data_IF_994445855609
#
_entry.id   IF_994445855609
#
_cell.length_a   1.000
_cell.length_b   1.000
_cell.length_c   1.000
_cell.angle_alpha   90.00
_cell.angle_beta   90.00
_cell.angle_gamma   90.00
#
_symmetry.space_group_name_H-M   'P 1'
#
loop_
_entity.id
_entity.type
_entity.pdbx_description
1 polymer ?
#
# COMPACT_ATOMS: atom_id res chain seq x y z
N UNK A 1 -12.29 1.99 -27.81
CA UNK A 1 -11.42 0.68 -27.33
C UNK A 1 -12.23 1.49 -25.38
N UNK A 2 -12.67 0.31 -24.81
CA UNK A 2 -12.64 0.39 -23.01
C UNK A 2 -11.11 0.50 -22.48
N UNK A 3 -10.81 1.15 -21.95
CA UNK A 3 -9.14 1.07 -21.00
C UNK A 3 -9.44 0.40 -19.42
N UNK A 4 -9.41 0.07 -19.37
CA UNK A 4 -8.92 -0.97 -17.96
C UNK A 4 -7.91 -0.61 -16.54
N UNK A 5 -6.86 -0.26 -17.69
CA UNK A 5 -5.08 -0.17 -16.43
C UNK A 5 -4.71 1.25 -17.55
N UNK A 6 -4.29 2.29 -17.23
CA UNK A 6 -3.15 3.01 -17.40
C UNK A 6 -2.01 3.12 -16.50
N UNK A 7 -0.79 3.05 -17.06
CA UNK A 7 0.58 2.78 -17.07
C UNK A 7 0.85 4.62 -16.94
N UNK A 8 1.00 4.98 -15.88
CA UNK A 8 1.38 6.54 -15.62
C UNK A 8 2.90 7.25 -15.72
N UNK A 9 3.50 7.45 -16.60
CA UNK A 9 4.75 8.39 -15.92
C UNK A 9 4.37 9.35 -15.13
N UNK A 10 5.16 9.82 -14.25
CA UNK A 10 5.43 11.00 -13.15
C UNK A 10 5.76 12.00 -14.24
N UNK A 11 6.86 12.07 -14.80
CA UNK A 11 7.54 13.31 -15.40
C UNK A 11 6.62 13.42 -16.70
N UNK A 12 5.94 14.30 -17.08
CA UNK A 12 5.51 14.10 -18.85
C UNK A 12 4.95 15.65 -19.16
N UNK A 13 5.43 16.21 -20.43
CA UNK A 13 5.38 17.60 -20.61
C UNK A 13 4.02 18.19 -20.37
N UNK A 14 3.80 19.38 -19.45
CA UNK A 14 2.71 19.95 -20.04
C UNK A 14 1.89 19.61 -18.70
N UNK A 15 1.54 18.35 -18.28
CA UNK A 15 0.97 18.13 -17.07
C UNK A 15 1.81 16.93 -17.05
N UNK A 16 1.73 16.43 -15.59
CA UNK A 16 2.29 15.53 -14.40
C UNK A 16 1.61 14.53 -14.29
N UNK A 17 1.64 12.76 -14.27
CA UNK A 17 1.22 12.27 -14.28
C UNK A 17 0.23 12.18 -13.08
N UNK A 18 0.35 12.97 -11.93
CA UNK A 18 -0.21 12.85 -10.52
C UNK A 18 -1.16 13.79 -10.83
N UNK A 19 -0.89 14.45 -11.27
CA UNK A 19 -2.27 15.79 -11.76
C UNK A 19 -3.20 15.12 -12.26
N UNK A 20 -2.36 13.95 -14.14
CA UNK A 20 -3.48 13.69 -15.05
C UNK A 20 -4.26 12.69 -14.17
N UNK A 21 -3.67 11.66 -13.42
CA UNK A 21 -4.09 10.77 -12.13
C UNK A 21 -5.67 11.06 -11.35
N UNK A 22 -5.67 12.04 -11.25
CA UNK A 22 -6.21 13.23 -10.37
C UNK A 22 -7.72 13.17 -11.40
N UNK A 23 -7.65 13.53 -12.11
CA UNK A 23 -8.58 13.82 -13.89
C UNK A 23 -9.32 12.80 -14.29
N UNK A 24 -8.48 12.00 -14.51
CA UNK A 24 -8.79 10.62 -15.02
C UNK A 24 -9.64 10.19 -13.96
N UNK A 25 -9.42 10.14 -12.47
CA UNK A 25 -10.18 9.02 -11.65
C UNK A 25 -10.96 10.10 -11.46
N UNK A 26 -11.56 11.22 -11.20
CA UNK A 26 -12.64 11.83 -11.33
C UNK A 26 -13.39 11.43 -12.30
N UNK A 27 -13.12 11.49 -13.86
CA UNK A 27 -14.19 11.29 -14.86
C UNK A 27 -14.35 9.76 -14.79
N UNK A 28 -13.50 8.84 -14.77
CA UNK A 28 -13.59 7.27 -15.18
C UNK A 28 -12.83 6.27 -13.60
N UNK A 29 -13.84 6.55 -12.67
CA UNK A 29 -13.53 5.98 -11.36
C UNK A 29 -12.61 4.59 -11.55
N UNK A 30 -13.49 3.95 -12.54
CA UNK A 30 -13.42 2.28 -12.57
C UNK A 30 -11.74 2.12 -13.06
N UNK A 31 -11.24 3.35 -13.92
CA UNK A 31 -9.89 2.73 -14.51
C UNK A 31 -9.00 2.69 -13.18
N UNK A 32 -8.27 1.55 -13.44
CA UNK A 32 -6.92 1.33 -12.60
C UNK A 32 -5.57 2.47 -13.03
N UNK A 33 -5.52 2.72 -12.10
CA UNK A 33 -3.99 4.03 -12.94
C UNK A 33 -2.79 3.38 -12.14
N UNK A 34 -1.60 2.74 -12.49
CA UNK A 34 -0.25 2.27 -11.91
C UNK A 34 0.72 3.04 -12.77
N UNK A 35 1.32 3.92 -11.47
CA UNK A 35 2.12 5.05 -11.95
C UNK A 35 3.98 4.47 -12.16
N UNK A 36 4.05 4.80 -13.34
CA UNK A 36 5.18 3.83 -13.39
C UNK A 36 6.45 5.13 -13.58
N UNK A 37 7.22 5.59 -12.60
CA UNK A 37 8.28 6.54 -12.53
C UNK A 37 10.19 5.61 -12.32
N UNK A 38 10.66 6.63 -12.27
CA UNK A 38 12.27 6.36 -12.25
C UNK A 38 12.59 7.66 -10.83
N UNK A 39 11.53 7.96 -10.16
CA UNK A 39 11.84 8.86 -9.19
C UNK A 39 11.12 8.34 -8.23
N UNK A 40 11.59 8.13 -6.83
CA UNK A 40 11.32 7.75 -5.36
C UNK A 40 10.69 9.08 -4.61
N UNK A 41 10.29 10.08 -4.87
CA UNK A 41 10.01 11.30 -3.94
C UNK A 41 8.63 11.22 -3.35
N UNK A 42 8.32 11.01 -2.35
CA UNK A 42 7.35 11.32 -1.54
C UNK A 42 6.04 11.53 -1.96
N UNK A 43 6.25 13.00 -2.49
CA UNK A 43 5.22 13.93 -2.53
C UNK A 43 4.73 13.21 -3.88
N UNK A 44 5.27 13.00 -4.59
CA UNK A 44 4.94 12.30 -5.58
C UNK A 44 3.38 11.09 -5.35
N UNK A 45 4.27 10.22 -4.76
CA UNK A 45 3.65 8.76 -3.92
C UNK A 45 2.49 9.18 -3.28
N UNK A 46 2.80 9.98 -2.21
CA UNK A 46 1.32 10.40 -1.66
C UNK A 46 0.04 11.26 -2.23
N UNK A 47 0.40 11.96 -3.18
CA UNK A 47 -0.65 12.80 -4.46
C UNK A 47 -1.30 11.66 -5.26
N UNK A 48 -0.66 10.59 -5.46
CA UNK A 48 -0.80 9.46 -6.11
C UNK A 48 -2.04 8.94 -5.57
N UNK A 49 -1.85 8.24 -4.21
CA UNK A 49 -2.66 7.74 -3.13
C UNK A 49 -3.95 8.37 -2.86
N UNK A 50 -3.63 9.63 -2.28
CA UNK A 50 -4.95 10.29 -2.05
C UNK A 50 -5.62 10.70 -3.67
N UNK A 51 -4.93 10.56 -4.88
CA UNK A 51 -6.19 10.53 -6.18
C UNK A 51 -6.61 9.12 -6.93
N UNK A 52 -6.41 8.25 -5.49
CA UNK A 52 -6.55 7.04 -6.03
C UNK A 52 -6.42 5.96 -6.83
N UNK A 53 -5.17 6.41 -7.37
CA UNK A 53 -3.91 5.11 -7.89
C UNK A 53 -3.99 3.46 -7.25
N UNK A 54 -3.84 2.76 -8.28
CA UNK A 54 -4.27 1.46 -7.61
C UNK A 54 -2.66 0.58 -7.55
N UNK A 55 -1.40 1.91 -8.06
CA UNK A 55 -0.27 1.39 -7.58
C UNK A 55 1.15 2.61 -7.91
N UNK A 56 2.21 2.29 -7.48
CA UNK A 56 3.07 3.19 -7.53
C UNK A 56 4.50 1.72 -7.83
N UNK A 57 5.38 2.03 -8.91
CA UNK A 57 6.29 1.11 -9.35
C UNK A 57 7.31 1.95 -9.93
N UNK A 58 8.61 1.75 -9.84
CA UNK A 58 9.58 1.78 -10.34
C UNK A 58 10.38 1.34 -11.32
N UNK A 59 10.68 2.41 -12.25
CA UNK A 59 10.75 1.93 -13.79
C UNK A 59 12.06 0.86 -14.07
N UNK A 60 12.72 0.61 -12.57
CA UNK A 60 13.76 0.35 -12.53
C UNK A 60 13.08 -1.54 -12.00
N UNK A 61 12.44 -1.72 -11.66
CA UNK A 61 11.97 -3.14 -11.33
C UNK A 61 11.80 -3.97 -12.29
N UNK A 62 11.86 -4.87 -11.72
CA UNK A 62 11.70 -6.49 -12.84
C UNK A 62 10.95 -6.33 -13.81
N UNK A 63 11.06 -6.58 -15.26
CA UNK A 63 10.06 -6.79 -16.13
C UNK A 63 8.90 -7.51 -15.61
N UNK A 64 9.00 -8.41 -14.61
CA UNK A 64 8.34 -9.62 -14.25
C UNK A 64 7.26 -9.02 -13.34
N UNK A 65 7.54 -8.09 -12.23
CA UNK A 65 7.14 -7.45 -11.27
C UNK A 65 5.94 -6.47 -11.80
N UNK A 66 6.78 -5.95 -12.73
CA UNK A 66 5.73 -5.07 -13.43
C UNK A 66 4.62 -5.23 -14.38
N UNK A 67 4.64 -6.39 -14.86
CA UNK A 67 3.59 -7.45 -15.59
C UNK A 67 2.73 -8.13 -14.36
N UNK A 68 2.73 -8.55 -13.42
CA UNK A 68 2.32 -9.11 -12.29
C UNK A 68 1.74 -7.85 -11.49
N UNK A 69 2.07 -6.80 -11.05
CA UNK A 69 1.52 -5.78 -10.90
C UNK A 69 0.53 -4.99 -11.59
N UNK A 70 0.69 -5.43 -12.96
CA UNK A 70 -0.59 -4.85 -14.01
C UNK A 70 -1.84 -6.17 -13.72
N UNK A 71 -1.62 -7.43 -13.75
CA UNK A 71 -2.56 -8.23 -13.64
C UNK A 71 -3.17 -8.17 -11.82
N UNK A 72 -2.36 -7.75 -10.95
CA UNK A 72 -3.02 -7.24 -9.74
C UNK A 72 -4.01 -6.44 -10.00
N UNK A 73 -3.18 -5.34 -9.85
CA UNK A 73 -4.34 -4.05 -9.96
C UNK A 73 -5.53 -4.38 -10.72
N UNK A 74 -5.20 -5.16 -11.88
CA UNK A 74 -6.84 -5.42 -12.28
C UNK A 74 -8.08 -6.40 -11.77
N UNK A 75 -7.53 -6.73 -10.89
CA UNK A 75 -8.01 -7.84 -10.39
C UNK A 75 -8.27 -7.42 -8.62
N UNK A 76 -7.92 -5.46 -8.75
CA UNK A 76 -8.22 -4.77 -7.47
C UNK A 76 -7.44 -4.48 -6.65
N UNK A 77 -5.78 -4.93 -6.57
CA UNK A 77 -5.33 -5.20 -5.33
C UNK A 77 -4.08 -3.81 -5.95
N UNK A 78 -3.77 -3.40 -4.54
CA UNK A 78 -2.94 -2.18 -4.38
C UNK A 78 -1.65 -2.89 -4.74
N UNK A 79 -0.72 -2.38 -6.12
CA UNK A 79 0.86 -2.40 -5.58
C UNK A 79 1.57 -1.87 -5.98
N UNK A 80 2.76 -1.89 -4.52
CA UNK A 80 3.43 -1.20 -4.78
C UNK A 80 5.10 -1.21 -4.71
N UNK A 81 6.20 -0.22 -5.27
CA UNK A 81 7.20 -1.21 -5.00
C UNK A 81 7.73 -1.61 -3.83
N UNK A 82 8.94 -2.05 -3.31
CA UNK A 82 8.87 -2.49 -2.38
C UNK A 82 9.87 -1.71 -1.51
N UNK A 83 10.33 -0.77 -2.17
CA UNK A 83 11.45 0.09 -1.82
C UNK A 83 10.26 2.04 -1.10
N UNK A 84 9.79 1.68 -2.10
CA UNK A 84 8.69 2.53 -1.30
C UNK A 84 7.05 1.99 -0.31
N UNK A 85 7.34 1.35 0.00
CA UNK A 85 6.60 0.50 1.23
C UNK A 85 6.63 1.32 2.58
N UNK A 86 8.15 1.14 3.10
CA UNK A 86 8.48 1.87 4.49
C UNK A 86 7.88 3.76 4.22
N UNK A 87 8.15 4.09 3.21
CA UNK A 87 7.31 6.04 2.91
C UNK A 87 6.00 5.56 3.08
N UNK A 88 5.32 5.04 2.56
CA UNK A 88 3.94 4.90 2.43
C UNK A 88 3.36 4.52 3.99
N UNK A 89 4.18 4.25 4.52
CA UNK A 89 4.05 3.74 6.19
C UNK A 89 4.10 4.48 6.91
N UNK A 90 5.73 5.38 6.77
CA UNK A 90 6.01 6.66 7.50
C UNK A 90 4.66 7.35 7.65
N UNK A 91 4.01 7.81 6.28
CA UNK A 91 2.67 8.86 5.94
C UNK A 91 1.50 8.11 6.96
N UNK A 92 1.41 6.99 7.49
CA UNK A 92 0.39 6.23 7.68
C UNK A 92 0.60 6.92 9.58
N UNK A 93 1.61 7.27 10.28
CA UNK A 93 2.23 7.68 11.28
C UNK A 93 1.20 8.88 11.55
N UNK A 94 1.02 9.04 12.37
CA UNK A 94 -0.49 10.33 12.81
C UNK A 94 0.70 11.34 13.08
N UNK A 95 0.80 12.44 12.13
CA UNK A 95 1.48 13.52 12.43
C UNK A 95 0.06 14.85 12.75
N UNK A 96 -0.74 14.31 11.57
CA UNK A 96 -1.70 15.93 11.88
C UNK A 96 -2.99 14.60 11.72
N UNK A 97 -4.29 15.13 12.63
CA UNK A 97 -5.47 14.72 13.06
C UNK A 97 -6.44 14.54 11.11
N UNK A 98 -5.93 14.91 10.48
CA UNK A 98 -6.88 15.34 8.99
C UNK A 98 -6.83 14.47 7.76
N UNK A 99 -5.90 13.05 7.75
CA UNK A 99 -6.20 12.54 6.85
C UNK A 99 -6.54 10.85 7.23
N UNK A 100 -7.80 10.78 7.50
CA UNK A 100 -8.56 9.61 7.44
C UNK A 100 -8.72 8.58 6.75
N UNK A 101 -9.54 9.43 4.73
CA UNK A 101 -9.22 8.69 3.63
C UNK A 101 -8.01 7.50 3.97
N UNK A 102 -7.08 7.96 3.89
CA UNK A 102 -5.65 6.60 3.59
C UNK A 102 -5.41 5.37 4.38
N UNK A 103 -5.99 6.12 5.70
CA UNK A 103 -5.94 4.56 6.68
C UNK A 103 -7.48 3.85 6.49
N UNK A 104 -8.19 4.24 5.92
CA UNK A 104 -9.42 3.60 6.13
C UNK A 104 -9.44 2.78 4.23
N UNK A 105 -8.20 3.02 3.32
CA UNK A 105 -8.25 2.14 2.61
C UNK A 105 -7.15 1.09 3.02
N UNK A 106 -6.27 1.13 3.43
CA UNK A 106 -5.40 0.08 3.75
C UNK A 106 -6.44 -0.14 5.07
N UNK A 107 -6.90 -0.24 6.14
CA UNK A 107 -7.83 -1.30 7.05
C UNK A 107 -8.99 -1.73 6.15
N UNK A 108 -9.58 -1.11 4.95
CA UNK A 108 -10.43 -1.94 4.09
C UNK A 108 -9.47 -3.39 3.32
N UNK A 109 -8.44 -3.48 3.33
CA UNK A 109 -7.65 -4.16 2.79
C UNK A 109 -7.49 -5.60 3.62
N UNK A 110 -7.90 -5.38 4.66
CA UNK A 110 -7.69 -6.00 6.05
C UNK A 110 -8.84 -6.37 7.26
N UNK A 111 -8.86 -7.51 7.01
CA UNK A 111 -9.98 -7.83 8.01
C UNK A 111 -9.96 -7.38 9.47
N UNK A 112 -11.12 -7.56 10.04
CA UNK A 112 -11.46 -7.02 11.35
C UNK A 112 -10.00 -7.88 12.68
N UNK A 113 -10.35 -8.96 12.06
CA UNK A 113 -9.15 -9.79 13.03
C UNK A 113 -7.39 -9.33 12.43
N UNK A 114 -7.43 -9.52 11.28
CA UNK A 114 -6.16 -8.88 11.04
C UNK A 114 -5.83 -7.30 11.37
N UNK A 115 -6.86 -6.60 11.45
CA UNK A 115 -6.11 -5.27 12.17
C UNK A 115 -6.08 -5.11 13.76
N UNK A 116 -6.37 -5.97 14.59
CA UNK A 116 -6.16 -6.23 15.73
C UNK A 116 -5.05 -7.28 15.70
N UNK A 117 -4.44 -8.06 15.27
CA UNK A 117 -3.12 -8.81 15.49
C UNK A 117 -2.26 -7.74 14.86
N UNK A 118 -2.32 -7.02 13.84
CA UNK A 118 -1.45 -6.28 13.15
C UNK A 118 -1.28 -4.76 14.22
N UNK A 119 -2.38 -4.45 15.24
CA UNK A 119 -1.99 -3.27 16.03
C UNK A 119 -1.37 -4.00 16.90
N UNK A 120 -1.19 -5.18 17.75
CA UNK A 120 -0.32 -5.65 18.68
C UNK A 120 1.08 -5.70 17.84
N UNK A 121 1.13 -6.78 16.92
CA UNK A 121 2.48 -6.57 16.09
C UNK A 121 3.05 -4.86 16.16
N UNK A 122 2.40 -4.17 15.68
CA UNK A 122 3.11 -2.61 15.88
C UNK A 122 3.99 -1.93 17.21
N UNK A 123 2.73 -2.71 18.12
CA UNK A 123 3.47 -2.26 19.98
C UNK A 123 4.84 -3.40 20.31
N UNK A 124 5.35 -3.98 19.03
CA UNK A 124 5.96 -4.98 19.48
C UNK A 124 6.23 -6.81 20.02
N UNK A 125 4.55 -6.96 20.09
CA UNK A 125 4.30 -7.85 21.09
C UNK A 125 4.32 -9.33 20.22
N UNK A 126 5.64 -10.32 21.04
CA UNK A 126 5.78 -11.48 20.45
C UNK A 126 4.49 -12.40 19.92
N UNK A 127 4.28 -13.14 19.32
CA UNK A 127 3.55 -14.14 19.09
C UNK A 127 3.15 -14.91 20.08
N UNK A 128 3.74 -15.19 21.10
CA UNK A 128 3.22 -15.49 22.14
C UNK A 128 2.06 -14.85 23.00
N UNK A 129 3.10 -13.37 23.14
CA UNK A 129 2.04 -12.29 23.71
C UNK A 129 0.70 -12.29 23.09
N UNK A 130 1.08 -12.03 21.65
CA UNK A 130 -0.69 -11.76 20.63
C UNK A 130 -1.31 -13.11 21.01
N UNK A 131 -1.02 -14.52 21.05
CA UNK A 131 -2.05 -15.52 21.35
C UNK A 131 -2.61 -15.26 22.27
N UNK A 132 -2.13 -15.12 23.54
CA UNK A 132 -2.48 -15.11 25.12
C UNK A 132 -3.78 -13.82 24.82
N UNK A 133 -3.33 -12.64 24.26
CA UNK A 133 -3.89 -11.58 24.40
C UNK A 133 -5.52 -11.62 23.45
N UNK A 134 -5.41 -12.12 22.40
CA UNK A 134 -6.48 -12.42 21.37
C UNK A 134 -7.39 -13.47 21.57
N UNK A 135 -6.81 -14.92 22.58
CA UNK A 135 -7.22 -16.02 23.14
C UNK A 135 -7.07 -16.62 21.96
N UNK A 136 -6.31 -16.58 21.35
CA UNK A 136 -5.67 -17.84 19.75
C UNK A 136 -4.80 -18.47 19.66
N UNK A 137 -4.11 -19.62 18.95
CA UNK A 137 -2.92 -20.27 19.34
C UNK A 137 -1.99 -19.18 18.42
N UNK A 138 -0.76 -19.56 18.79
CA UNK A 138 0.67 -18.69 18.17
C UNK A 138 0.56 -19.07 16.62
N UNK A 139 0.35 -20.21 15.99
CA UNK A 139 0.00 -20.76 14.73
C UNK A 139 -1.39 -19.74 13.94
N UNK A 140 -2.41 -19.85 15.00
CA UNK A 140 -2.99 -18.47 14.09
C UNK A 140 -2.76 -17.43 14.27
N UNK A 141 -1.65 -16.94 15.19
CA UNK A 141 -0.75 -15.40 15.34
C UNK A 141 -0.05 -15.31 13.85
N UNK A 142 0.61 -16.76 13.57
CA UNK A 142 1.26 -16.87 12.40
C UNK A 142 0.89 -16.30 11.17
N UNK A 143 -0.46 -16.96 10.87
CA UNK A 143 -1.41 -17.01 9.92
C UNK A 143 -1.85 -16.14 9.62
N UNK A 144 -2.42 -15.29 10.67
CA UNK A 144 -2.52 -13.97 10.16
C UNK A 144 -1.41 -12.79 9.96
N UNK A 145 -0.40 -12.94 10.51
CA UNK A 145 0.88 -12.15 10.30
C UNK A 145 1.11 -12.34 8.44
N UNK A 146 1.45 -14.03 8.60
CA UNK A 146 1.47 -14.11 7.05
C UNK A 146 0.68 -13.05 5.74
N UNK A 147 -0.53 -13.16 6.34
CA UNK A 147 -1.78 -12.84 5.32
C UNK A 147 -1.59 -11.09 5.27
N UNK A 148 -1.43 -10.94 6.41
CA UNK A 148 -1.03 -9.20 6.17
C UNK A 148 0.01 -8.73 5.75
N UNK A 149 1.23 -9.74 5.74
CA UNK A 149 2.41 -9.35 4.40
C UNK A 149 2.01 -9.37 3.50
N UNK A 150 1.56 -10.49 2.91
CA UNK A 150 1.02 -11.03 1.77
C UNK A 150 -0.01 -9.75 1.27
N UNK A 151 -0.61 -9.16 2.13
CA UNK A 151 -1.86 -8.41 1.46
C UNK A 151 -1.28 -6.69 1.20
N UNK A 152 -0.34 -6.74 2.33
CA UNK A 152 0.87 -5.27 2.03
C UNK A 152 1.59 -5.31 1.44
N UNK A 153 1.88 -6.74 0.65
CA UNK A 153 3.15 -7.16 -0.25
C UNK A 153 4.59 -6.81 0.89
N UNK A 154 4.76 -6.96 1.80
CA UNK A 154 5.53 -7.34 2.90
C UNK A 154 6.13 -8.61 2.66
N UNK A 155 7.81 -8.08 3.25
CA UNK A 155 8.62 -9.59 3.01
C UNK A 155 8.78 -10.28 4.18
N UNK A 156 9.27 -9.11 5.53
CA UNK A 156 9.24 -9.19 6.84
C UNK A 156 8.33 -8.73 8.27
N UNK A 157 8.44 -9.54 9.19
CA UNK A 157 7.62 -8.83 9.89
C UNK A 157 8.49 -7.93 10.60
N UNK A 158 9.81 -7.07 10.53
CA UNK A 158 10.04 -6.35 11.02
C UNK A 158 10.01 -5.01 10.33
N UNK A 159 9.38 -5.34 8.50
CA UNK A 159 8.79 -4.34 7.99
C UNK A 159 7.66 -3.66 8.43
N UNK A 160 6.08 -5.00 9.60
CA UNK A 160 5.12 -4.54 9.88
C UNK A 160 5.55 -3.68 10.95
N UNK A 161 6.35 -3.80 11.98
CA UNK A 161 6.94 -3.28 13.15
C UNK A 161 7.95 -1.80 12.63
N UNK A 162 8.48 -1.65 11.65
CA UNK A 162 9.14 -0.42 10.72
C UNK A 162 7.83 0.44 10.93
N UNK A 163 6.59 -0.01 10.37
CA UNK A 163 5.62 0.91 10.24
C UNK A 163 4.86 1.79 11.18
N UNK A 164 5.52 1.83 12.25
CA UNK A 164 4.38 2.30 13.18
C UNK A 164 5.37 2.46 14.43
N UNK A 165 6.62 2.47 14.25
CA UNK A 165 7.64 3.22 15.67
C UNK A 165 8.12 4.51 15.13
N UNK A 166 7.45 5.19 15.86
CA UNK A 166 7.74 6.74 15.68
C UNK A 166 9.46 6.52 16.36
N UNK A 167 10.47 7.22 15.57
CA UNK A 167 11.74 7.89 16.32
C UNK A 167 10.77 9.42 17.11
#
# INVERSE_FOLDING_TARGET
YIVDIILMDVRMPKMDGIKTSRIVKARYPNIKIIILTTFNEDEYLFNGIKNGISGYILKDSEIDYIIKSIKEAYNNKMMFDPSVTPKLISALTPTDANDTSFKDKIFDLLTKREIEVLKLVIKGQSNSQISNELFISEGTVKNYISNILRKLNLKRRTQLSALFIKK
#
